data_IF_147924630383
#
_entry.id   IF_147924630383
#
_cell.length_a   1.000
_cell.length_b   1.000
_cell.length_c   1.000
_cell.angle_alpha   90.00
_cell.angle_beta   90.00
_cell.angle_gamma   90.00
#
_symmetry.space_group_name_H-M   'P 1'
#
loop_
_entity.id
_entity.type
_entity.pdbx_description
1 polymer ?
#
# COMPACT_ATOMS: atom_id res chain seq x y z
N UNK A 1 -14.43 7.82 3.26
CA UNK A 1 -13.25 7.70 3.42
C UNK A 1 -13.16 6.05 3.88
N UNK A 2 -12.51 5.13 3.40
CA UNK A 2 -12.48 3.70 3.57
C UNK A 2 -11.43 3.30 4.53
N UNK A 3 -11.31 3.56 5.43
CA UNK A 3 -10.45 2.94 6.56
C UNK A 3 -9.69 1.79 5.90
N UNK A 4 -8.13 2.19 5.48
CA UNK A 4 -7.27 1.21 5.23
C UNK A 4 -6.75 0.03 6.11
N UNK A 5 -6.46 -0.92 5.68
CA UNK A 5 -5.91 -1.90 6.50
C UNK A 5 -5.50 -1.93 7.71
N UNK A 6 -6.22 -3.08 8.98
CA UNK A 6 -5.97 -2.74 10.22
C UNK A 6 -4.58 -3.77 10.05
N UNK A 7 -3.39 -2.72 10.42
CA UNK A 7 -2.27 -3.57 10.64
C UNK A 7 -1.90 -4.58 11.51
N UNK A 8 -2.39 -4.14 12.83
CA UNK A 8 -2.60 -5.55 13.93
C UNK A 8 -3.18 -6.88 13.91
N UNK A 9 -3.74 -7.15 12.54
CA UNK A 9 -4.45 -8.51 12.63
C UNK A 9 -3.75 -8.81 11.50
N UNK A 10 -2.72 -8.37 11.14
CA UNK A 10 -1.51 -9.75 10.26
C UNK A 10 -0.53 -9.72 10.92
N UNK A 11 -1.11 -11.50 11.34
CA UNK A 11 -0.40 -12.30 11.92
C UNK A 11 0.34 -13.15 10.56
N UNK A 12 0.20 -13.65 10.32
CA UNK A 12 0.75 -14.86 9.38
C UNK A 12 0.02 -14.02 7.55
N UNK A 13 0.65 -14.90 6.71
CA UNK A 13 0.79 -14.57 4.92
C UNK A 13 -0.74 -15.15 4.70
N UNK A 14 -1.41 -15.16 5.37
CA UNK A 14 -2.92 -15.83 5.25
C UNK A 14 -3.69 -14.45 5.37
N UNK A 15 -3.27 -13.98 6.75
CA UNK A 15 -4.39 -13.00 6.94
C UNK A 15 -4.29 -11.37 5.88
N UNK A 16 -2.63 -11.18 5.64
CA UNK A 16 -2.31 -10.47 4.59
C UNK A 16 -3.13 -10.72 3.63
N UNK A 17 -2.82 -11.74 3.03
CA UNK A 17 -4.07 -12.28 1.82
C UNK A 17 -5.65 -11.52 1.39
N UNK A 18 -6.01 -12.17 2.31
CA UNK A 18 -7.67 -11.59 3.37
C UNK A 18 -7.45 -10.11 3.23
N UNK A 19 -6.68 -9.54 3.26
CA UNK A 19 -6.76 -7.92 3.64
C UNK A 19 -6.37 -7.08 2.89
N UNK A 20 -5.72 -7.86 1.40
CA UNK A 20 -5.60 -7.15 0.22
C UNK A 20 -6.73 -7.39 -0.39
N UNK A 21 -7.41 -8.53 -0.21
CA UNK A 21 -8.80 -8.69 -0.73
C UNK A 21 -9.99 -7.81 -0.21
N UNK A 22 -10.24 -7.64 0.98
CA UNK A 22 -10.87 -6.66 1.67
C UNK A 22 -10.86 -5.33 1.55
N UNK A 23 -9.24 -4.84 0.90
CA UNK A 23 -8.95 -3.76 0.43
C UNK A 23 -9.62 -3.19 -0.99
N UNK A 24 -9.65 -4.44 -1.60
CA UNK A 24 -10.18 -4.79 -3.31
C UNK A 24 -11.51 -4.41 -3.04
N UNK A 25 -12.36 -5.53 -2.24
CA UNK A 25 -13.78 -5.04 -2.04
C UNK A 25 -14.01 -3.99 -1.49
N UNK A 26 -13.24 -3.06 -0.68
CA UNK A 26 -13.91 -1.36 -0.25
C UNK A 26 -13.47 -0.38 -0.60
N UNK A 27 -12.46 -1.19 -1.94
CA UNK A 27 -12.17 0.12 -3.41
C UNK A 27 -13.47 -0.02 -4.14
N UNK A 28 -14.25 -0.83 -4.16
CA UNK A 28 -15.21 -0.79 -5.31
C UNK A 28 -14.69 -2.17 -6.47
N UNK A 29 -14.12 -2.76 -6.18
CA UNK A 29 -13.35 -3.97 -6.54
C UNK A 29 -13.12 -3.64 -8.24
N UNK A 30 -11.95 -2.70 -8.66
CA UNK A 30 -11.14 -1.90 -9.75
C UNK A 30 -10.72 -3.44 -10.05
N UNK A 31 -11.13 -3.72 -11.24
CA UNK A 31 -10.49 -4.80 -12.40
C UNK A 31 -9.03 -4.75 -12.86
N UNK A 32 -8.57 -6.14 -12.74
CA UNK A 32 -7.20 -6.03 -13.01
C UNK A 32 -6.05 -5.23 -13.84
N UNK A 33 -7.41 -5.19 -15.27
CA UNK A 33 -7.38 -4.12 -16.34
C UNK A 33 -7.14 -2.37 -16.32
N UNK A 34 -8.22 -1.93 -15.18
CA UNK A 34 -7.92 -0.86 -15.10
C UNK A 34 -6.95 -0.69 -13.80
N UNK A 35 -6.42 -1.55 -12.43
CA UNK A 35 -5.76 -1.12 -11.61
C UNK A 35 -4.21 -0.83 -12.30
N UNK A 36 -4.00 -1.77 -13.75
CA UNK A 36 -2.61 -1.58 -14.36
C UNK A 36 -2.16 -0.65 -15.09
N UNK A 37 -3.05 0.51 -15.17
CA UNK A 37 -2.52 1.51 -15.92
C UNK A 37 -1.89 2.81 -14.55
N UNK A 38 -3.32 3.05 -13.76
CA UNK A 38 -3.40 3.42 -12.68
C UNK A 38 -2.41 3.13 -11.66
N UNK A 39 -1.42 2.17 -11.99
CA UNK A 39 0.25 2.17 -11.15
C UNK A 39 0.82 2.46 -11.29
N UNK A 40 0.87 2.80 -12.58
CA UNK A 40 2.38 2.71 -13.89
C UNK A 40 2.86 1.58 -14.09
N UNK A 41 3.70 2.15 -15.46
CA UNK A 41 4.23 0.95 -16.40
C UNK A 41 4.97 0.34 -14.94
N UNK A 42 5.02 -1.31 -15.47
CA UNK A 42 5.47 -2.17 -14.95
C UNK A 42 5.27 -2.70 -13.64
N UNK A 43 5.14 -1.07 -13.02
CA UNK A 43 4.67 -1.33 -11.08
C UNK A 43 3.43 -2.50 -10.60
N UNK A 44 2.47 -2.70 -11.58
CA UNK A 44 1.40 -3.75 -11.18
C UNK A 44 1.12 -4.38 -12.13
N UNK A 45 1.62 -5.13 -13.09
CA UNK A 45 1.11 -5.98 -14.42
C UNK A 45 -0.43 -6.54 -14.12
N UNK A 46 -0.82 -6.31 -15.07
CA UNK A 46 -2.42 -6.73 -15.12
C UNK A 46 -2.41 -8.31 -14.35
N UNK A 47 -1.50 -9.40 -14.72
CA UNK A 47 -1.11 -10.89 -14.21
C UNK A 47 -0.93 -10.80 -12.88
N UNK A 48 -0.32 -9.95 -12.46
CA UNK A 48 0.12 -9.74 -11.02
C UNK A 48 -0.98 -9.17 -10.12
N UNK A 49 -1.66 -8.15 -10.38
CA UNK A 49 -3.21 -7.79 -10.09
C UNK A 49 -4.06 -8.71 -9.74
N UNK A 50 -4.00 -9.54 -11.05
CA UNK A 50 -5.43 -10.94 -11.22
C UNK A 50 -5.24 -11.69 -10.02
N UNK A 51 -3.67 -12.19 -10.03
CA UNK A 51 -3.52 -12.97 -8.61
C UNK A 51 -3.59 -12.53 -7.26
N UNK A 52 -3.22 -11.38 -7.57
CA UNK A 52 -3.79 -10.65 -5.74
C UNK A 52 -4.98 -10.56 -5.80
N UNK A 53 -6.50 -10.12 -6.51
CA UNK A 53 -6.99 -9.87 -5.93
C UNK A 53 -7.67 -11.49 -6.34
N UNK A 54 -7.67 -12.48 -6.45
CA UNK A 54 -7.69 -13.71 -6.41
C UNK A 54 -6.68 -14.45 -5.43
N UNK A 55 -6.22 -13.85 -4.72
CA UNK A 55 -5.32 -14.53 -3.43
C UNK A 55 -4.58 -15.42 -3.67
N UNK A 56 -3.87 -15.69 -4.72
CA UNK A 56 -2.60 -16.81 -5.31
C UNK A 56 -1.84 -16.60 -4.87
N UNK A 57 -1.38 -14.91 -4.71
CA UNK A 57 0.20 -14.51 -4.50
C UNK A 57 0.24 -13.29 -3.56
N UNK A 58 0.99 -12.82 -2.73
CA UNK A 58 1.03 -11.74 -2.45
C UNK A 58 1.92 -10.81 -3.12
N UNK A 59 1.98 -9.87 -2.89
CA UNK A 59 3.15 -8.53 -4.05
C UNK A 59 3.75 -9.17 -3.18
N UNK A 60 5.06 -9.32 -4.70
CA UNK A 60 6.33 -9.69 -3.95
C UNK A 60 7.36 -8.74 -3.52
N UNK A 61 7.11 -7.18 -4.08
CA UNK A 61 7.91 -6.25 -3.49
C UNK A 61 7.05 -5.40 -2.73
N UNK A 62 7.51 -4.48 -1.87
CA UNK A 62 6.90 -3.24 -1.53
C UNK A 62 6.09 -2.31 -2.81
N UNK A 63 6.94 -2.13 -3.64
CA UNK A 63 6.55 -1.22 -5.14
C UNK A 63 4.91 -1.85 -5.60
N UNK A 64 5.46 -2.97 -5.61
CA UNK A 64 3.86 -3.76 -5.84
C UNK A 64 2.97 -3.73 -5.01
N UNK A 65 3.03 -3.60 -3.68
CA UNK A 65 1.86 -3.44 -2.78
C UNK A 65 1.40 -1.79 -2.64
N UNK A 66 1.83 -1.34 -2.55
CA UNK A 66 1.68 0.42 -2.65
C UNK A 66 1.30 0.55 -4.23
N UNK A 67 1.56 0.20 -5.55
CA UNK A 67 0.64 0.08 -5.96
C UNK A 67 -0.61 -0.45 -6.58
N UNK A 68 -1.08 -1.35 -5.45
CA UNK A 68 -1.98 -1.98 -5.69
C UNK A 68 -2.70 -0.86 -4.43
N UNK A 69 -2.14 -0.72 -3.53
CA UNK A 69 -3.37 0.10 -2.66
C UNK A 69 -3.91 1.64 -3.52
N UNK A 70 -2.47 2.24 -3.85
CA UNK A 70 -2.94 2.99 -4.76
C UNK A 70 -3.77 3.08 -5.98
N UNK A 71 -4.32 1.94 -6.91
CA UNK A 71 -5.01 1.26 -7.57
C UNK A 71 -6.21 1.02 -6.82
N UNK A 72 -6.07 1.40 -5.23
CA UNK A 72 -7.70 1.02 -4.61
C UNK A 72 -7.70 2.27 -3.80
N UNK A 73 -7.48 3.14 -4.75
CA UNK A 73 -7.69 4.99 -3.87
C UNK A 73 -7.37 5.26 -2.64
N UNK A 74 -6.23 3.95 -2.16
CA UNK A 74 -5.16 4.34 -1.02
C UNK A 74 -4.33 5.38 -1.28
N UNK A 75 -4.12 6.76 -0.45
CA UNK A 75 -3.33 7.90 -0.93
C UNK A 75 -2.55 7.87 -0.15
N UNK A 76 -3.06 7.68 1.65
CA UNK A 76 -2.11 8.42 2.61
C UNK A 76 -0.94 7.87 2.81
N UNK A 77 0.03 8.62 2.94
CA UNK A 77 1.26 7.50 3.46
C UNK A 77 1.03 6.88 4.91
N UNK A 78 0.56 7.23 5.90
CA UNK A 78 -0.07 7.00 7.17
C UNK A 78 -0.59 5.41 6.35
N UNK A 79 -1.23 5.29 5.36
CA UNK A 79 -1.58 4.03 5.39
C UNK A 79 -1.19 3.14 4.51
N UNK A 80 0.11 3.70 3.78
CA UNK A 80 0.86 2.86 2.95
C UNK A 80 1.69 2.27 4.40
N UNK A 81 2.13 3.37 5.21
CA UNK A 81 3.09 3.11 6.34
C UNK A 81 2.52 1.89 7.30
N UNK A 82 1.11 1.79 7.65
CA UNK A 82 0.73 0.59 8.46
C UNK A 82 1.08 -0.65 7.76
N UNK A 83 0.68 -0.44 6.35
CA UNK A 83 -0.20 -1.90 5.32
C UNK A 83 1.44 -2.78 5.05
N UNK A 84 2.79 -1.66 5.25
CA UNK A 84 4.08 -2.00 4.61
C UNK A 84 4.76 -2.92 6.15
N UNK A 85 4.70 -2.11 7.15
CA UNK A 85 5.11 -2.38 8.63
C UNK A 85 4.44 -3.93 9.15
N UNK A 86 3.08 -3.89 8.87
CA UNK A 86 2.84 -5.10 8.46
C UNK A 86 2.56 -6.31 7.90
N UNK A 87 3.37 -5.83 6.22
CA UNK A 87 4.24 -6.57 5.44
C UNK A 87 5.23 -7.24 5.98
N UNK A 88 6.15 -6.19 6.09
CA UNK A 88 7.47 -6.65 6.99
C UNK A 88 7.43 -7.91 7.84
N UNK A 89 6.68 -7.49 8.81
CA UNK A 89 6.92 -8.42 10.12
C UNK A 89 6.42 -10.21 9.70
N UNK A 90 5.48 -10.21 8.18
CA UNK A 90 5.26 -11.30 7.97
C UNK A 90 6.31 -11.71 6.64
N UNK A 91 6.99 -10.90 6.06
CA UNK A 91 7.66 -11.17 4.96
C UNK A 91 8.54 -12.50 5.12
N UNK A 92 8.40 -13.24 5.03
CA UNK A 92 9.70 -14.80 4.73
C UNK A 92 10.61 -14.79 3.40
N UNK A 93 11.95 -14.25 3.72
CA UNK A 93 12.71 -13.77 2.52
C UNK A 93 13.40 -12.80 3.14
N UNK A 94 14.07 -12.11 2.14
CA UNK A 94 14.90 -11.06 2.05
C UNK A 94 14.30 -9.69 1.99
N UNK A 95 14.25 -9.51 3.58
CA UNK A 95 13.17 -8.24 3.71
C UNK A 95 13.53 -7.00 3.80
N UNK A 96 15.10 -6.45 2.99
CA UNK A 96 15.90 -5.16 2.58
C UNK A 96 14.95 -4.40 1.85
N UNK A 97 14.09 -4.69 1.04
CA UNK A 97 13.37 -4.30 -0.06
C UNK A 97 12.60 -4.03 0.86
N UNK A 98 11.53 -4.36 1.73
CA UNK A 98 10.19 -3.87 2.28
C UNK A 98 11.41 -3.12 3.93
N UNK A 99 12.07 -2.96 4.07
CA UNK A 99 12.38 -1.97 5.11
C UNK A 99 13.00 -1.45 4.48
N UNK A 100 13.64 -0.91 3.24
CA UNK A 100 13.63 0.48 2.37
C UNK A 100 12.96 1.19 2.02
N UNK A 101 11.92 0.33 1.33
CA UNK A 101 10.76 1.30 1.03
C UNK A 101 9.50 1.66 2.55
N UNK A 102 9.70 0.95 3.14
CA UNK A 102 8.90 1.58 4.65
C UNK A 102 9.81 2.87 4.99
N UNK A 103 10.79 2.65 5.08
CA UNK A 103 11.90 4.14 5.48
C UNK A 103 11.73 5.24 4.98
N UNK A 104 11.68 5.00 3.41
CA UNK A 104 11.72 6.45 2.32
C UNK A 104 9.89 6.45 2.23
N UNK A 105 9.06 5.80 2.17
CA UNK A 105 7.51 6.38 2.89
C UNK A 105 7.56 7.33 4.69
N UNK A 106 7.98 6.91 5.39
CA UNK A 106 8.51 7.51 6.84
C UNK A 106 9.11 8.95 6.91
N UNK A 107 10.10 8.84 5.55
CA UNK A 107 10.63 10.34 5.13
C UNK A 107 9.71 11.07 4.25
N UNK A 108 9.08 10.41 3.44
CA UNK A 108 7.83 11.20 2.87
C UNK A 108 6.66 11.68 3.69
N UNK A 109 6.10 11.31 5.10
CA UNK A 109 5.58 11.64 6.47
C UNK A 109 6.19 12.91 6.76
N UNK A 110 7.27 12.57 7.34
CA UNK A 110 8.42 13.86 8.13
C UNK A 110 8.18 15.12 6.77
N UNK A 111 8.55 14.53 5.75
CA UNK A 111 8.70 16.09 4.93
C UNK A 111 7.46 16.64 4.63
N UNK A 112 6.33 15.87 4.40
CA UNK A 112 4.62 16.33 4.59
C UNK A 112 4.68 17.17 6.14
N UNK A 113 4.89 16.65 7.02
CA UNK A 113 4.99 17.24 8.31
C UNK A 113 6.11 18.70 8.66
N UNK A 114 6.28 18.82 8.25
CA UNK A 114 7.70 19.77 8.04
C UNK A 114 6.91 20.76 6.58
N UNK A 115 6.30 20.21 5.78
CA UNK A 115 6.08 20.92 4.96
C UNK A 115 4.45 21.55 4.81
N UNK A 116 3.73 20.56 6.24
CA UNK A 116 2.41 21.36 6.35
C UNK A 116 2.27 21.92 7.73
N UNK A 117 3.49 22.53 7.94
CA UNK A 117 3.56 23.21 9.21
C UNK A 117 4.04 24.54 9.05
N UNK A 118 4.28 25.26 7.78
CA UNK A 118 4.24 26.31 7.14
C UNK A 118 2.54 27.08 7.66
N UNK A 119 2.01 27.54 8.73
CA UNK A 119 1.53 28.52 8.88
C UNK A 119 1.05 29.44 7.64
N UNK A 120 -0.05 29.49 7.02
CA UNK A 120 -0.23 30.55 5.89
C UNK A 120 -0.99 31.78 7.17
N UNK A 121 -0.08 32.60 7.91
CA UNK A 121 -0.01 34.07 8.19
C UNK A 121 -0.73 34.70 6.83
N UNK A 122 -2.04 34.70 6.48
CA UNK A 122 -2.06 35.98 6.37
C UNK A 122 -3.20 36.60 7.20
N UNK A 123 -2.72 37.61 7.75
CA UNK A 123 -3.61 38.77 8.31
C UNK A 123 -4.46 39.26 7.25
N UNK A 124 -5.85 39.47 7.33
CA UNK A 124 -6.70 40.73 6.66
C UNK A 124 -7.64 40.92 7.64
#
# INVERSE_FOLDING_TARGET
MHKALDPTLISLPADRIRAFRDQHIRAGCPTSGEMSPMSGPGMLPKTTAHRIIKGRILPLTPQQAVAFLEACDVTAPEEFERSLAAAARVASGNIRPWTEEHDRILQKIAENLVNGAAPDLKAA
#
